data_IF_372409298128
#
_entry.id   IF_372409298128
#
_cell.length_a   1.000
_cell.length_b   1.000
_cell.length_c   1.000
_cell.angle_alpha   90.00
_cell.angle_beta   90.00
_cell.angle_gamma   90.00
#
_symmetry.space_group_name_H-M   'P 1'
#
loop_
_entity.id
_entity.type
_entity.pdbx_description
1 polymer ?
#
# COMPACT_ATOMS: atom_id res chain seq x y z
N UNK A 1 -14.05 4.85 5.15
CA UNK A 1 -12.85 4.32 5.12
C UNK A 1 -11.83 3.12 4.47
N UNK A 2 -10.73 3.48 4.08
CA UNK A 2 -10.16 2.38 2.96
C UNK A 2 -9.82 1.66 3.95
N UNK A 3 -9.95 0.40 3.30
CA UNK A 3 -8.99 -1.06 3.91
C UNK A 3 -8.27 -1.68 2.51
N UNK A 4 -6.72 -1.60 2.50
CA UNK A 4 -6.16 -2.20 1.65
C UNK A 4 -5.43 -3.40 2.48
N UNK A 5 -5.41 -4.64 1.52
CA UNK A 5 -5.41 -5.88 1.19
C UNK A 5 -4.09 -6.00 0.62
N UNK A 6 -2.88 -6.46 1.28
CA UNK A 6 -1.49 -6.50 0.55
C UNK A 6 -0.77 -7.55 0.75
N UNK A 7 -1.25 -8.47 1.77
CA UNK A 7 -1.06 -9.47 1.62
C UNK A 7 -1.76 -10.76 1.29
N UNK A 8 -0.90 -11.00 0.16
CA UNK A 8 -1.39 -11.96 -0.70
C UNK A 8 -1.67 -11.17 -2.05
N UNK A 9 -2.84 -11.54 -2.25
CA UNK A 9 -3.45 -10.38 -3.76
C UNK A 9 -3.80 -8.64 -3.34
N UNK A 10 -3.09 -7.86 -4.06
CA UNK A 10 -3.95 -6.77 -3.61
C UNK A 10 -4.85 -6.12 -3.74
N UNK A 11 -5.80 -5.98 -2.83
CA UNK A 11 -7.07 -5.27 -2.76
C UNK A 11 -7.22 -3.67 -2.39
N UNK A 12 -7.76 -3.14 -2.89
CA UNK A 12 -8.25 -1.62 -1.70
C UNK A 12 -10.23 -1.69 -2.31
N UNK A 13 -10.72 -1.32 -0.95
CA UNK A 13 -11.87 -1.50 -0.39
C UNK A 13 -12.28 -0.37 0.67
N UNK A 14 -13.40 0.16 0.06
CA UNK A 14 -14.68 1.18 1.14
C UNK A 14 -15.60 0.27 1.28
N UNK A 15 -16.84 0.62 1.82
CA UNK A 15 -17.90 -0.25 1.95
C UNK A 15 -18.68 -0.46 1.17
N UNK A 16 -18.66 0.16 0.12
CA UNK A 16 -19.36 0.07 -1.25
C UNK A 16 -18.84 -0.70 -2.08
N UNK A 17 -17.34 -0.56 -2.95
CA UNK A 17 -16.47 -1.26 -3.92
C UNK A 17 -15.53 -1.65 -3.23
N UNK A 18 -15.25 -2.43 -4.23
CA UNK A 18 -14.02 -3.34 -4.00
C UNK A 18 -13.42 -3.41 -5.18
N UNK A 19 -11.85 -3.07 -5.09
CA UNK A 19 -11.05 -3.19 -6.61
C UNK A 19 -9.89 -4.10 -6.19
N UNK A 20 -10.02 -5.31 -7.19
CA UNK A 20 -8.84 -5.72 -6.98
C UNK A 20 -7.44 -5.63 -8.10
N UNK A 21 -6.52 -6.22 -7.57
CA UNK A 21 -5.48 -5.95 -8.63
C UNK A 21 -5.52 -6.38 -10.14
N UNK A 22 -6.68 -7.41 -10.60
CA UNK A 22 -7.46 -7.87 -11.32
C UNK A 22 -7.78 -6.06 -12.34
N UNK A 23 -8.63 -5.78 -11.79
CA UNK A 23 -9.57 -4.67 -12.01
C UNK A 23 -8.13 -2.94 -12.50
N UNK A 24 -6.75 -3.56 -11.31
CA UNK A 24 -6.28 -2.28 -12.09
C UNK A 24 -5.11 -2.58 -12.95
N UNK A 25 -5.16 -3.67 -13.28
CA UNK A 25 -3.79 -4.12 -14.26
C UNK A 25 -2.65 -3.79 -14.58
N UNK A 26 -2.21 -2.51 -14.39
CA UNK A 26 -0.80 -2.58 -14.09
C UNK A 26 -0.39 -2.59 -12.79
N UNK A 27 1.02 -3.27 -13.00
CA UNK A 27 1.84 -3.77 -11.73
C UNK A 27 2.31 -2.23 -11.36
N UNK A 28 2.67 -1.50 -12.71
CA UNK A 28 3.16 -0.49 -11.93
C UNK A 28 3.04 0.66 -10.88
N UNK A 29 1.09 0.84 -11.31
CA UNK A 29 -0.12 1.39 -11.08
C UNK A 29 -0.54 0.98 -9.48
N UNK A 30 -0.03 -0.61 -9.16
CA UNK A 30 -0.55 -1.07 -7.96
C UNK A 30 0.83 -0.70 -7.42
N UNK A 31 2.20 -1.03 -7.62
CA UNK A 31 3.51 -0.19 -6.83
C UNK A 31 2.89 0.78 -6.54
N UNK A 32 2.59 2.26 -7.26
CA UNK A 32 2.62 3.36 -7.04
C UNK A 32 1.68 3.61 -5.70
N UNK A 33 -0.12 2.94 -5.81
CA UNK A 33 -0.72 3.15 -4.58
C UNK A 33 -0.05 2.43 -3.53
N UNK A 34 0.43 1.15 -3.67
CA UNK A 34 1.04 0.60 -2.44
C UNK A 34 2.11 1.56 -1.95
N UNK A 35 2.58 2.11 -2.53
CA UNK A 35 3.95 2.97 -1.77
C UNK A 35 3.44 4.14 -1.08
N UNK A 36 2.53 4.74 -1.51
CA UNK A 36 1.91 6.07 -1.41
C UNK A 36 1.11 5.44 -0.15
N UNK A 37 0.11 4.26 -0.04
CA UNK A 37 -0.30 4.54 1.24
C UNK A 37 0.35 4.00 2.40
N UNK A 38 1.65 2.91 1.85
CA UNK A 38 2.57 1.98 3.32
C UNK A 38 3.24 3.44 3.65
N UNK A 39 3.78 4.57 2.88
CA UNK A 39 4.15 5.56 3.37
C UNK A 39 3.63 7.05 2.92
N UNK A 40 2.22 6.79 3.68
CA UNK A 40 1.77 7.42 4.18
C UNK A 40 1.50 8.96 4.84
N UNK A 41 2.51 8.67 5.87
CA UNK A 41 3.14 9.64 7.02
C UNK A 41 3.95 10.55 6.47
N UNK A 42 4.27 10.26 5.41
CA UNK A 42 5.38 11.29 4.86
C UNK A 42 5.09 11.88 3.52
N UNK A 43 5.72 12.76 3.75
CA UNK A 43 5.73 13.73 1.97
C UNK A 43 6.44 13.11 1.27
N UNK A 44 6.30 12.57 -0.11
CA UNK A 44 7.35 11.90 -1.14
C UNK A 44 7.68 12.90 -1.93
N UNK A 45 8.78 13.16 -2.24
CA UNK A 45 9.62 13.46 -3.51
C UNK A 45 9.47 12.77 -4.67
N UNK A 46 8.97 13.83 -5.85
CA UNK A 46 9.46 13.29 -7.45
C UNK A 46 9.94 12.17 -7.33
N UNK A 47 11.45 12.50 -7.05
CA UNK A 47 12.87 11.49 -7.12
C UNK A 47 12.79 10.32 -5.96
N UNK A 48 11.80 10.28 -4.75
CA UNK A 48 11.66 8.76 -4.07
C UNK A 48 10.57 7.97 -4.62
N UNK A 49 9.59 8.67 -5.68
CA UNK A 49 9.23 7.90 -5.85
C UNK A 49 9.25 7.19 -7.34
N UNK A 50 10.16 8.00 -8.28
CA UNK A 50 10.61 7.72 -9.35
C UNK A 50 11.77 6.52 -8.70
N UNK A 51 12.43 6.14 -8.09
CA UNK A 51 13.39 5.45 -7.53
C UNK A 51 12.80 4.22 -7.00
N UNK A 52 11.40 4.36 -6.29
CA UNK A 52 10.53 3.34 -6.07
C UNK A 52 9.97 2.23 -6.82
N UNK A 53 9.76 3.16 -8.04
CA UNK A 53 9.16 2.43 -9.51
C UNK A 53 9.99 1.90 -10.99
N UNK A 54 10.97 2.76 -10.68
CA UNK A 54 11.92 2.61 -11.78
C UNK A 54 13.44 2.34 -11.54
N UNK A 55 13.75 1.99 -10.60
CA UNK A 55 15.33 2.04 -10.26
C UNK A 55 15.86 1.54 -11.06
N UNK A 56 15.41 -0.10 -11.71
CA UNK A 56 16.62 -0.90 -12.73
C UNK A 56 16.20 -0.61 -13.94
N UNK A 57 15.00 0.32 -14.42
CA UNK A 57 14.43 0.41 -15.82
C UNK A 57 14.89 1.78 -16.02
N UNK A 58 15.32 1.85 -17.23
CA UNK A 58 15.60 3.20 -18.07
C UNK A 58 14.10 3.90 -18.64
N UNK A 59 13.59 4.61 -18.51
CA UNK A 59 12.66 5.21 -18.80
C UNK A 59 13.14 6.34 -19.24
N UNK A 60 12.61 6.93 -20.47
CA UNK A 60 13.83 8.40 -21.20
C UNK A 60 12.81 9.21 -20.55
N UNK A 61 11.52 9.16 -19.95
CA UNK A 61 10.87 10.55 -19.27
C UNK A 61 10.20 9.86 -18.01
N UNK A 62 10.81 10.07 -16.69
CA UNK A 62 10.60 9.64 -15.45
C UNK A 62 8.82 10.26 -14.91
N UNK A 63 9.44 12.08 -15.04
CA UNK A 63 8.60 12.48 -14.73
C UNK A 63 7.01 12.92 -15.52
N UNK A 64 6.97 12.40 -16.94
CA UNK A 64 5.96 12.59 -17.87
C UNK A 64 5.61 11.06 -16.74
N UNK A 65 6.17 9.96 -16.72
CA UNK A 65 5.56 8.63 -16.72
C UNK A 65 4.91 8.89 -15.27
N UNK A 66 5.60 9.28 -14.32
CA UNK A 66 4.78 9.30 -12.97
C UNK A 66 3.61 10.53 -13.21
N UNK A 67 3.59 11.44 -13.95
CA UNK A 67 2.28 12.59 -13.73
C UNK A 67 1.19 11.72 -14.78
N UNK A 68 1.30 10.92 -15.72
CA UNK A 68 0.59 10.05 -16.37
C UNK A 68 0.11 8.84 -15.19
N UNK A 69 0.77 8.02 -14.73
CA UNK A 69 0.07 7.12 -13.40
C UNK A 69 -0.53 7.93 -12.48
N UNK A 70 0.24 8.73 -12.01
CA UNK A 70 -0.64 9.48 -11.25
C UNK A 70 -1.92 10.42 -11.32
N UNK A 71 -2.24 10.79 -12.42
CA UNK A 71 -3.45 11.00 -12.83
C UNK A 71 -4.36 9.64 -13.65
N UNK A 72 -3.63 8.61 -13.47
CA UNK A 72 -4.70 7.09 -13.98
C UNK A 72 -4.72 7.07 -12.37
N UNK A 73 -4.36 7.15 -11.50
CA UNK A 73 -4.70 6.66 -10.02
C UNK A 73 -5.63 7.30 -9.45
N UNK A 74 -5.70 8.53 -9.87
CA UNK A 74 -6.32 9.52 -9.29
C UNK A 74 -7.94 9.27 -9.88
N UNK A 75 -8.16 8.70 -11.13
CA UNK A 75 -9.18 8.95 -11.93
C UNK A 75 -9.93 7.44 -11.51
N UNK A 76 -9.25 6.22 -11.03
CA UNK A 76 -9.32 5.41 -10.95
C UNK A 76 -10.30 5.58 -9.08
N UNK A 77 -8.98 5.99 -8.35
CA UNK A 77 -9.93 6.38 -7.28
C UNK A 77 -10.89 7.16 -7.05
N UNK A 78 -11.69 8.46 -7.52
CA UNK A 78 -12.30 9.20 -7.79
C UNK A 78 -13.53 8.21 -8.21
N UNK A 79 -13.27 7.59 -9.32
CA UNK A 79 -14.33 6.78 -10.02
C UNK A 79 -14.77 5.55 -8.52
N UNK A 80 -13.98 4.77 -8.19
CA UNK A 80 -14.61 4.05 -7.20
C UNK A 80 -15.17 4.37 -5.74
N UNK A 81 -14.42 5.63 -5.13
CA UNK A 81 -14.64 5.61 -3.97
C UNK A 81 -14.82 7.13 -3.84
N UNK A 82 -15.38 8.03 -4.65
CA UNK A 82 -15.81 9.13 -5.00
C UNK A 82 -14.93 10.00 -5.00
N UNK A 83 -15.57 11.35 -5.32
CA UNK A 83 -14.87 12.85 -5.37
C UNK A 83 -13.69 12.74 -4.59
N UNK A 84 -12.78 12.52 -3.33
CA UNK A 84 -12.29 13.32 -2.54
C UNK A 84 -11.02 13.37 -2.96
N UNK A 85 -9.91 14.29 -2.76
CA UNK A 85 -8.95 14.50 -2.78
C UNK A 85 -7.92 13.34 -2.33
N UNK A 86 -7.69 12.12 -2.83
CA UNK A 86 -6.90 10.98 -2.20
C UNK A 86 -5.64 11.26 -2.08
N UNK A 87 -4.76 11.97 -2.80
CA UNK A 87 -3.20 12.18 -3.19
C UNK A 87 -3.16 13.75 -3.26
N UNK A 88 -2.39 14.11 -2.36
CA UNK A 88 -1.89 16.17 -2.29
C UNK A 88 -0.57 16.09 -2.70
N UNK A 89 -0.84 17.24 -3.73
CA UNK A 89 0.45 17.64 -4.70
C UNK A 89 0.68 18.89 -3.79
N UNK A 90 2.30 19.08 -3.34
CA UNK A 90 2.36 20.35 -2.72
C UNK A 90 4.22 20.60 -3.85
N UNK A 91 4.28 21.75 -4.56
CA UNK A 91 5.40 21.86 -5.09
C UNK A 91 6.34 20.62 -5.56
N UNK A 92 5.52 19.81 -6.52
CA UNK A 92 6.61 18.22 -6.58
C UNK A 92 6.79 17.18 -6.20
N UNK A 93 5.90 17.52 -4.50
CA UNK A 93 6.03 16.43 -3.24
C UNK A 93 4.64 15.92 -3.65
N UNK A 94 4.58 14.56 -3.25
CA UNK A 94 3.04 14.17 -3.06
C UNK A 94 2.99 13.67 -2.10
N UNK A 95 1.62 13.13 -1.20
CA UNK A 95 0.79 12.34 0.04
C UNK A 95 -0.40 12.26 0.01
N UNK A 96 -0.37 10.82 0.37
CA UNK A 96 -1.64 10.31 0.77
C UNK A 96 -2.72 11.40 1.35
N UNK A 97 -3.87 11.61 1.38
CA UNK A 97 -4.44 12.77 2.12
C UNK A 97 -4.88 12.42 3.52
N UNK A 98 -3.98 13.01 4.84
CA UNK A 98 -3.87 12.97 5.95
C UNK A 98 -5.26 12.92 6.75
N UNK A 99 -6.84 13.12 6.29
CA UNK A 99 -7.96 13.33 6.51
C UNK A 99 -8.33 11.49 6.19
N UNK A 100 -7.74 10.75 5.37
CA UNK A 100 -8.34 9.66 4.85
C UNK A 100 -8.31 8.34 5.48
N UNK A 101 -8.74 7.94 6.45
CA UNK A 101 -8.94 7.10 7.25
C UNK A 101 -8.00 5.22 6.11
N UNK A 102 -7.41 4.98 6.57
CA UNK A 102 -6.56 3.65 6.11
C UNK A 102 -6.04 2.66 6.72
N UNK A 103 -6.92 1.60 6.61
CA UNK A 103 -6.36 0.51 7.44
C UNK A 103 -5.74 -0.65 6.33
N UNK A 104 -4.20 -0.96 6.72
CA UNK A 104 -3.68 -2.07 5.94
C UNK A 104 -3.31 -3.14 6.83
N UNK A 105 -3.62 -4.36 6.03
CA UNK A 105 -3.48 -5.68 6.78
C UNK A 105 -1.62 -6.17 7.17
N UNK A 106 -1.28 -5.98 5.97
CA UNK A 106 0.63 -5.84 7.22
C UNK A 106 1.02 -5.34 8.17
N UNK A 107 0.26 -4.33 8.27
CA UNK A 107 0.30 -3.33 9.35
C UNK A 107 0.27 -3.91 10.73
N UNK A 108 -1.38 -4.26 10.37
CA UNK A 108 -2.36 -5.22 11.68
C UNK A 108 -1.52 -6.33 12.26
N UNK A 109 -0.84 -7.05 11.21
CA UNK A 109 -0.30 -8.02 11.54
C UNK A 109 0.79 -7.93 12.14
N UNK A 110 2.04 -6.76 11.71
CA UNK A 110 3.08 -6.30 12.52
C UNK A 110 2.39 -5.92 13.68
N UNK A 111 1.60 -5.39 14.09
CA UNK A 111 1.14 -4.69 15.35
C UNK A 111 0.34 -5.64 16.27
N UNK A 112 -0.02 -6.62 15.78
CA UNK A 112 -0.77 -8.08 16.59
C UNK A 112 0.87 -8.40 17.04
N UNK A 113 2.03 -8.82 16.06
CA UNK A 113 2.83 -9.59 16.47
C UNK A 113 3.61 -9.36 17.48
N UNK A 114 3.68 -7.65 17.52
CA UNK A 114 4.41 -7.13 18.29
C UNK A 114 4.09 -6.61 19.36
N UNK A 115 3.30 -7.10 19.38
CA UNK A 115 1.91 -6.96 21.26
C UNK A 115 1.98 -8.34 21.77
N UNK A 116 2.34 -9.51 21.31
CA UNK A 116 2.29 -10.99 21.10
C UNK A 116 4.00 -11.18 21.96
N UNK A 117 4.89 -10.24 21.46
CA UNK A 117 5.74 -10.13 22.13
C UNK A 117 6.11 -9.67 23.42
N UNK A 118 5.69 -8.52 23.60
CA UNK A 118 6.06 -7.71 24.23
C UNK A 118 5.74 -7.69 25.54
N UNK A 119 3.73 -8.64 25.54
CA UNK A 119 3.56 -8.81 27.26
C UNK A 119 4.13 -10.05 27.56
N UNK A 120 4.16 -10.44 28.78
CA UNK A 120 4.36 -11.59 29.63
C UNK A 120 3.48 -11.80 29.49
N UNK A 121 2.38 -12.98 28.22
CA UNK A 121 1.26 -12.97 28.74
C UNK A 121 1.03 -14.81 29.37
N UNK A 122 0.03 -15.00 29.21
CA UNK A 122 -0.38 -16.85 29.02
C UNK A 122 0.18 -17.32 27.78
N UNK A 123 0.28 -18.71 27.87
CA UNK A 123 0.75 -19.33 26.84
C UNK A 123 -0.62 -19.79 26.09
N UNK A 124 -1.74 -19.43 26.27
CA UNK A 124 -2.85 -19.47 25.75
C UNK A 124 -3.60 -18.13 24.97
N UNK A 125 -3.27 -16.99 25.66
CA UNK A 125 -3.59 -15.91 25.02
C UNK A 125 -2.27 -15.69 24.12
N UNK A 126 -1.34 -15.94 24.41
CA UNK A 126 -0.18 -15.69 23.47
C UNK A 126 -0.43 -16.98 21.80
N UNK A 127 -0.96 -18.20 21.98
CA UNK A 127 -1.13 -18.58 20.78
C UNK A 127 -2.98 -17.92 20.03
N UNK A 128 -3.46 -17.17 20.70
CA UNK A 128 -4.67 -17.01 20.69
C UNK A 128 -4.55 -15.49 19.51
N UNK A 129 -3.62 -14.94 19.86
CA UNK A 129 -3.00 -14.16 19.56
C UNK A 129 -1.96 -14.06 18.28
N UNK A 130 -1.47 -14.93 18.37
CA UNK A 130 -0.81 -16.10 17.23
C UNK A 130 -1.26 -16.16 15.91
N UNK A 131 -2.86 -17.07 16.30
CA UNK A 131 -3.58 -17.51 15.24
C UNK A 131 -4.55 -16.18 14.88
N UNK A 132 -5.12 -14.94 15.17
CA UNK A 132 -5.16 -13.87 15.10
C UNK A 132 -4.40 -13.28 13.74
N UNK A 133 -3.07 -13.21 14.28
CA UNK A 133 -2.12 -12.54 13.49
C UNK A 133 -1.64 -13.36 12.39
N UNK A 134 -1.81 -14.93 12.09
CA UNK A 134 -2.15 -15.88 10.96
C UNK A 134 -3.25 -15.35 10.33
N UNK A 135 -3.93 -15.50 10.73
CA UNK A 135 -5.53 -15.15 9.90
C UNK A 135 -5.26 -14.08 9.11
N UNK A 136 -5.10 -12.99 9.00
CA UNK A 136 -4.94 -11.98 8.57
C UNK A 136 -3.40 -12.54 7.37
N UNK A 137 -2.52 -12.84 7.29
CA UNK A 137 -1.63 -13.91 6.81
C UNK A 137 -1.92 -14.34 5.47
N UNK A 138 -2.55 -13.85 4.22
CA UNK A 138 -2.89 -14.66 3.27
C UNK A 138 -1.95 -15.19 2.45
N UNK A 139 -0.69 -15.21 2.54
CA UNK A 139 0.34 -15.43 1.51
C UNK A 139 1.46 -14.05 1.52
N UNK A 140 2.50 -14.33 0.31
CA UNK A 140 3.63 -13.00 0.72
C UNK A 140 3.11 -11.59 0.52
N UNK A 141 3.85 -10.60 1.10
CA UNK A 141 3.46 -9.63 0.65
C UNK A 141 3.78 -8.87 -0.83
N UNK A 142 2.52 -8.82 -1.06
CA UNK A 142 2.39 -8.22 -2.49
C UNK A 142 2.61 -8.61 -3.73
N UNK A 143 2.24 -10.37 -3.67
CA UNK A 143 2.75 -11.35 -4.29
C UNK A 143 3.22 -10.91 -5.98
N UNK A 144 2.02 -10.12 -6.67
CA UNK A 144 2.64 -9.77 -8.09
C UNK A 144 3.41 -8.81 -7.88
N UNK A 145 3.62 -7.62 -7.29
CA UNK A 145 4.96 -6.61 -7.26
C UNK A 145 5.97 -7.44 -5.98
N UNK A 146 6.50 -8.65 -5.78
CA UNK A 146 7.31 -9.08 -4.77
C UNK A 146 8.79 -8.51 -4.83
N UNK A 147 8.84 -8.75 -6.58
CA UNK A 147 10.41 -8.56 -7.21
C UNK A 147 10.56 -7.36 -7.31
N UNK A 148 9.82 -5.66 -6.81
CA UNK A 148 9.96 -4.36 -6.69
C UNK A 148 10.97 -4.83 -5.68
N UNK A 149 12.18 -3.73 -5.68
CA UNK A 149 12.95 -3.32 -5.33
C UNK A 149 12.67 -2.79 -2.82
N UNK A 150 11.44 -1.92 -3.69
CA UNK A 150 11.01 -1.46 -1.74
C UNK A 150 9.97 -2.57 -1.46
N UNK A 151 9.67 -3.18 -2.03
CA UNK A 151 8.65 -4.25 -1.56
C UNK A 151 9.37 -5.51 -0.84
N UNK A 152 10.42 -6.07 -1.72
CA UNK A 152 11.48 -7.09 -0.92
C UNK A 152 11.67 -6.43 0.12
N UNK A 153 11.96 -5.31 0.71
CA UNK A 153 12.62 -4.61 1.84
C UNK A 153 11.70 -5.19 3.06
N UNK A 154 10.35 -4.43 2.48
CA UNK A 154 8.97 -4.40 3.61
C UNK A 154 8.70 -5.64 3.93
N UNK A 155 9.13 -6.94 2.94
CA UNK A 155 8.50 -8.34 3.56
C UNK A 155 9.04 -9.02 4.37
N UNK A 156 10.34 -8.46 5.35
CA UNK A 156 10.74 -8.96 6.31
C UNK A 156 9.86 -8.85 7.62
#
# INVERSE_FOLDING_TARGET
>A
MLTIRTLGKFQIRNEEHIVNEEEIRSPKMINLLAYLILHRNQTLTFYDMADALWQEEETGNPAGALKNLMYRLRVLLKKNFGEEDFILTDHGSYRWNPRLEVAVDAERFEQMFELAKQKPISEGETIQKLKAALALYQGDFMTKVADMHWVMIDRK
#
